data_IF_646456208477
#
_entry.id   IF_646456208477
#
_cell.length_a   1.000
_cell.length_b   1.000
_cell.length_c   1.000
_cell.angle_alpha   90.00
_cell.angle_beta   90.00
_cell.angle_gamma   90.00
#
_symmetry.space_group_name_H-M   'P 1'
#
loop_
_entity.id
_entity.type
_entity.pdbx_description
1 polymer ?
#
# COMPACT_ATOMS: atom_id res chain seq x y z
N UNK A 1 32.33 -9.31 9.35
CA UNK A 1 32.91 -10.16 10.61
C UNK A 1 33.00 -9.33 11.68
N UNK A 2 34.02 -8.16 11.43
CA UNK A 2 34.68 -7.50 12.71
C UNK A 2 33.58 -6.53 13.43
N UNK A 3 32.86 -5.75 12.66
CA UNK A 3 31.74 -5.04 13.22
C UNK A 3 30.63 -5.96 14.04
N UNK A 4 30.49 -6.69 13.55
CA UNK A 4 29.31 -7.93 14.19
C UNK A 4 29.70 -8.63 15.56
N UNK A 5 31.69 -8.63 15.77
CA UNK A 5 31.93 -9.27 16.74
C UNK A 5 32.25 -7.75 17.86
N UNK A 6 32.45 -7.04 17.40
CA UNK A 6 32.70 -5.92 18.52
C UNK A 6 31.10 -5.57 19.33
N UNK A 7 30.43 -5.51 18.48
CA UNK A 7 28.70 -5.39 18.83
C UNK A 7 27.70 -6.18 20.15
N UNK A 8 28.48 -7.62 20.16
CA UNK A 8 27.91 -7.99 21.21
C UNK A 8 28.44 -8.19 22.35
N UNK A 9 27.56 -8.43 23.48
CA UNK A 9 27.81 -8.46 24.26
C UNK A 9 29.28 -9.59 24.94
N UNK A 10 30.11 -9.64 25.98
CA UNK A 10 31.20 -10.33 25.69
C UNK A 10 31.26 -10.33 27.47
N UNK A 11 31.20 -11.34 27.85
CA UNK A 11 31.81 -11.38 29.45
C UNK A 11 32.96 -11.23 29.55
N UNK A 12 33.57 -10.02 30.31
CA UNK A 12 34.92 -9.31 31.32
C UNK A 12 35.46 -8.37 30.23
N UNK A 13 34.69 -7.92 28.88
CA UNK A 13 35.13 -6.86 28.15
C UNK A 13 34.14 -5.91 28.34
N UNK A 14 34.64 -4.97 28.15
CA UNK A 14 33.63 -3.43 28.16
C UNK A 14 32.90 -3.39 26.95
N UNK A 15 31.94 -2.89 27.27
CA UNK A 15 30.95 -2.60 25.53
C UNK A 15 31.16 -1.13 25.57
N UNK A 16 32.24 -0.84 24.91
CA UNK A 16 32.33 0.70 23.81
C UNK A 16 31.27 1.10 23.64
N UNK A 17 30.65 0.58 22.36
CA UNK A 17 29.59 1.22 21.28
C UNK A 17 28.07 1.32 22.64
N UNK A 18 27.75 0.58 23.36
CA UNK A 18 26.32 0.26 24.69
C UNK A 18 26.68 1.30 25.35
N UNK A 19 27.76 2.30 26.26
CA UNK A 19 28.32 3.43 26.55
C UNK A 19 28.54 4.71 26.15
N UNK A 20 28.78 4.65 24.68
CA UNK A 20 29.41 5.85 23.67
C UNK A 20 28.27 6.66 23.14
N UNK A 21 26.83 5.73 23.26
CA UNK A 21 25.49 6.47 23.17
C UNK A 21 25.35 7.09 21.84
N UNK A 22 24.91 8.58 21.25
CA UNK A 22 24.93 9.22 19.78
C UNK A 22 26.36 9.18 19.51
N UNK A 23 27.34 8.75 20.31
CA UNK A 23 28.72 9.05 19.45
C UNK A 23 28.74 7.71 18.44
N UNK A 24 28.29 6.34 19.76
CA UNK A 24 28.12 4.70 18.44
C UNK A 24 27.47 5.35 17.71
N UNK A 25 26.28 5.73 17.14
CA UNK A 25 25.17 5.94 16.57
C UNK A 25 26.19 6.98 15.15
N UNK A 26 27.07 7.85 15.33
CA UNK A 26 27.56 8.14 14.05
C UNK A 26 28.45 7.54 13.88
N UNK A 27 29.57 7.11 14.72
CA UNK A 27 30.09 5.86 13.75
C UNK A 27 29.75 4.86 12.94
N UNK A 28 28.55 4.38 13.60
CA UNK A 28 27.77 3.39 12.59
C UNK A 28 27.38 4.23 11.29
N UNK A 29 26.88 5.37 11.22
CA UNK A 29 26.21 5.92 10.23
C UNK A 29 27.80 6.05 9.11
N UNK A 30 28.94 6.42 9.49
CA UNK A 30 30.13 6.62 8.93
C UNK A 30 30.62 5.13 8.47
N UNK A 31 30.48 4.19 9.14
CA UNK A 31 31.12 2.89 9.08
C UNK A 31 30.12 2.22 7.77
N UNK A 32 28.90 2.47 7.56
CA UNK A 32 27.71 2.36 6.81
C UNK A 32 28.02 2.93 5.46
N UNK A 33 28.49 4.17 5.32
CA UNK A 33 28.43 4.88 4.52
C UNK A 33 29.76 4.41 4.00
N UNK A 34 30.64 4.01 4.71
CA UNK A 34 31.82 3.80 3.78
C UNK A 34 32.04 1.99 3.00
N UNK A 35 31.23 1.11 3.75
CA UNK A 35 30.44 0.11 2.98
C UNK A 35 29.70 0.63 2.24
N UNK A 36 29.17 1.21 1.94
CA UNK A 36 27.73 1.49 0.94
C UNK A 36 28.61 2.05 -0.37
N UNK A 37 29.59 2.81 -0.20
CA UNK A 37 30.54 3.50 -0.88
C UNK A 37 31.13 2.50 -1.54
N UNK A 38 31.94 1.51 -1.50
CA UNK A 38 32.74 -0.11 -1.67
C UNK A 38 31.75 -0.38 -2.85
N UNK A 39 30.25 -1.17 -2.01
CA UNK A 39 29.34 -1.78 -2.95
C UNK A 39 28.79 -0.98 -4.29
N UNK A 40 28.40 0.54 -4.14
CA UNK A 40 28.36 1.24 -5.17
C UNK A 40 29.75 1.46 -6.09
N UNK A 41 30.51 1.38 -5.44
CA UNK A 41 32.27 1.09 -6.60
C UNK A 41 32.12 0.15 -6.70
N UNK A 42 32.20 -1.00 -6.36
CA UNK A 42 31.75 -2.32 -6.75
C UNK A 42 31.01 -2.54 -8.63
N UNK A 43 29.94 -2.23 -7.97
CA UNK A 43 28.88 -1.96 -9.20
C UNK A 43 29.18 -1.38 -10.07
N UNK A 44 29.64 0.13 -9.71
CA UNK A 44 29.79 0.62 -10.68
C UNK A 44 31.21 0.16 -11.54
N UNK A 45 31.84 -0.97 -11.11
CA UNK A 45 33.43 -1.06 -11.89
C UNK A 45 33.35 -2.27 -12.22
N UNK A 46 31.71 -3.43 -12.31
CA UNK A 46 31.67 -4.32 -12.90
C UNK A 46 30.21 -4.07 -13.70
N UNK A 47 29.97 -3.54 -14.46
CA UNK A 47 28.17 -3.57 -15.18
C UNK A 47 28.74 -4.37 -16.14
N UNK A 48 29.73 -4.20 -16.87
CA UNK A 48 29.44 -5.45 -18.03
C UNK A 48 29.57 -6.87 -17.41
N UNK A 49 30.40 -7.47 -16.43
CA UNK A 49 30.28 -8.74 -15.64
C UNK A 49 28.70 -8.85 -14.99
N UNK A 50 27.76 -7.63 -14.69
CA UNK A 50 26.58 -7.68 -13.94
C UNK A 50 25.34 -7.74 -15.34
N UNK A 51 25.96 -7.93 -16.55
CA UNK A 51 25.14 -8.26 -18.18
C UNK A 51 24.08 -6.90 -17.96
N UNK A 52 24.76 -5.92 -17.86
CA UNK A 52 23.83 -4.50 -17.86
C UNK A 52 23.31 -4.07 -18.81
N UNK A 53 24.30 -4.40 -19.98
CA UNK A 53 23.83 -4.19 -21.36
C UNK A 53 22.26 -4.87 -21.84
N UNK A 54 22.27 -6.03 -20.84
CA UNK A 54 20.79 -6.58 -21.40
C UNK A 54 19.65 -5.58 -21.04
N UNK A 55 19.73 -4.84 -20.18
CA UNK A 55 18.61 -4.50 -19.53
C UNK A 55 18.52 -2.86 -19.97
N UNK A 56 19.48 -2.43 -20.58
CA UNK A 56 19.19 -1.13 -21.49
C UNK A 56 18.50 -1.10 -22.60
N UNK A 57 18.46 -2.58 -23.32
CA UNK A 57 17.50 -2.65 -24.57
C UNK A 57 16.07 -2.77 -23.49
N UNK A 58 15.77 -3.66 -22.97
CA UNK A 58 14.34 -3.35 -21.99
C UNK A 58 13.62 -2.46 -21.64
N UNK A 59 14.21 -1.22 -20.97
CA UNK A 59 14.41 -0.08 -20.56
C UNK A 59 13.82 1.30 -21.92
N UNK A 60 14.92 0.65 -22.45
CA UNK A 60 14.50 1.27 -24.27
C UNK A 60 13.98 1.28 -24.90
N UNK A 61 13.35 -0.25 -25.06
CA UNK A 61 11.88 -0.75 -25.54
C UNK A 61 10.88 -0.21 -25.13
N UNK A 62 10.69 -0.12 -23.18
CA UNK A 62 9.73 1.14 -22.50
C UNK A 62 9.68 2.25 -22.57
N UNK A 63 10.59 2.86 -22.90
CA UNK A 63 10.91 4.36 -23.04
C UNK A 63 10.72 4.72 -24.64
N UNK A 64 10.45 4.22 -25.81
CA UNK A 64 10.36 4.07 -27.03
C UNK A 64 8.96 4.75 -27.15
N UNK A 65 8.31 6.16 -27.31
CA UNK A 65 6.44 6.25 -27.77
C UNK A 65 6.81 5.38 -29.58
N UNK A 66 6.11 4.63 -29.71
CA UNK A 66 6.03 3.98 -31.09
C UNK A 66 5.38 4.75 -32.02
N UNK A 67 4.98 5.99 -31.83
CA UNK A 67 4.23 7.00 -32.91
C UNK A 67 5.48 7.94 -32.81
N UNK A 68 6.49 8.03 -32.67
CA UNK A 68 7.58 9.24 -33.44
C UNK A 68 8.70 8.20 -34.02
N UNK A 69 8.21 8.66 -35.84
CA UNK A 69 8.80 8.43 -36.50
C UNK A 69 10.43 8.48 -36.60
N UNK A 70 11.04 8.84 -35.30
CA UNK A 70 12.56 9.13 -35.94
C UNK A 70 13.58 8.66 -34.68
N UNK A 71 13.86 6.92 -34.50
CA UNK A 71 14.70 6.45 -33.72
C UNK A 71 15.61 7.24 -33.13
N UNK A 72 16.63 7.94 -34.39
CA UNK A 72 17.68 9.20 -33.86
C UNK A 72 17.44 9.98 -32.74
N UNK A 73 16.38 10.54 -33.06
CA UNK A 73 16.34 11.83 -31.87
C UNK A 73 16.64 11.41 -30.68
N UNK A 74 15.74 10.28 -30.32
CA UNK A 74 15.67 10.18 -28.70
C UNK A 74 17.15 9.39 -28.26
N UNK A 75 18.07 9.17 -29.07
CA UNK A 75 19.07 8.79 -28.81
C UNK A 75 20.41 9.88 -28.76
N UNK A 76 19.34 10.51 -28.62
CA UNK A 76 20.50 12.39 -29.34
C UNK A 76 21.30 12.71 -28.01
N UNK A 77 22.64 12.66 -28.97
CA UNK A 77 23.72 13.14 -27.51
C UNK A 77 24.31 12.93 -26.75
N UNK A 78 24.84 11.67 -25.93
CA UNK A 78 25.24 11.68 -24.45
C UNK A 78 26.20 12.43 -24.14
N UNK A 79 26.79 13.39 -24.55
CA UNK A 79 27.62 14.56 -24.18
C UNK A 79 27.35 15.30 -22.95
N UNK A 80 26.32 14.84 -21.96
CA UNK A 80 25.64 15.11 -20.42
C UNK A 80 26.17 14.46 -20.01
N UNK A 81 27.20 15.37 -18.60
CA UNK A 81 27.74 14.74 -17.20
C UNK A 81 27.39 13.27 -16.96
N UNK A 82 28.26 12.36 -16.41
CA UNK A 82 28.39 11.20 -15.77
C UNK A 82 27.82 10.15 -16.55
N UNK A 83 29.03 9.02 -16.13
CA UNK A 83 28.44 7.42 -16.70
C UNK A 83 27.21 6.98 -15.84
N UNK A 84 26.29 7.25 -16.60
CA UNK A 84 24.85 6.10 -15.98
C UNK A 84 25.31 4.65 -15.76
N UNK A 85 25.11 4.56 -14.44
CA UNK A 85 25.27 3.21 -13.42
C UNK A 85 24.09 2.77 -13.45
N UNK A 86 23.89 1.36 -13.75
CA UNK A 86 22.72 0.89 -13.46
C UNK A 86 22.82 -0.47 -12.09
N UNK A 87 21.95 -0.22 -10.94
CA UNK A 87 21.80 -0.77 -10.23
C UNK A 87 21.09 -2.04 -10.14
N UNK A 88 21.29 -3.55 -9.44
CA UNK A 88 20.75 -4.60 -9.93
C UNK A 88 19.60 -4.71 -8.86
N UNK A 89 18.40 -5.27 -8.93
CA UNK A 89 18.03 -5.58 -7.99
C UNK A 89 18.68 -6.10 -6.93
N UNK A 90 19.35 -6.62 -6.70
CA UNK A 90 19.97 -7.19 -5.47
C UNK A 90 20.68 -5.93 -4.58
N UNK A 91 20.60 -4.68 -5.17
CA UNK A 91 21.17 -3.66 -4.16
C UNK A 91 19.71 -3.24 -3.17
N UNK A 92 19.87 -3.53 -2.66
CA UNK A 92 18.87 -2.68 -1.34
C UNK A 92 18.28 -1.42 -1.46
N UNK A 93 17.08 -0.74 -1.35
CA UNK A 93 16.76 0.08 -1.50
C UNK A 93 17.06 1.26 -3.10
N UNK A 94 17.36 0.27 -4.24
CA UNK A 94 17.28 0.79 -5.65
C UNK A 94 16.08 0.81 -5.93
N UNK A 95 15.64 1.28 -6.99
CA UNK A 95 13.99 1.46 -7.76
C UNK A 95 14.02 -0.17 -8.19
N UNK A 96 14.71 -0.52 -9.15
CA UNK A 96 14.61 -2.37 -9.36
C UNK A 96 14.66 -3.29 -7.85
N UNK A 97 15.44 -2.53 -7.04
CA UNK A 97 14.87 -3.64 -6.04
C UNK A 97 13.91 -3.88 -5.57
N UNK A 98 12.88 -2.25 -5.42
CA UNK A 98 11.64 -1.89 -5.09
C UNK A 98 10.78 -2.36 -6.22
N UNK A 99 10.90 -2.64 -7.76
CA UNK A 99 10.29 -3.13 -8.91
C UNK A 99 9.99 -4.24 -8.53
N UNK A 100 11.24 -5.15 -8.09
CA UNK A 100 11.35 -6.57 -8.00
C UNK A 100 10.09 -7.16 -6.74
N UNK A 101 10.35 -6.23 -5.50
CA UNK A 101 9.77 -6.59 -4.27
C UNK A 101 8.01 -6.68 -4.57
N UNK A 102 7.58 -5.32 -5.46
CA UNK A 102 5.96 -5.16 -6.22
C UNK A 102 6.02 -6.40 -6.52
N UNK A 103 6.46 -6.79 -7.77
CA UNK A 103 6.42 -7.92 -8.72
C UNK A 103 6.00 -9.47 -7.89
N UNK A 104 6.92 -9.28 -7.20
CA UNK A 104 6.69 -10.19 -5.89
C UNK A 104 5.36 -10.30 -4.95
N UNK A 105 5.27 -9.39 -4.52
CA UNK A 105 4.10 -9.19 -4.02
C UNK A 105 2.62 -9.28 -4.89
N UNK A 106 2.74 -8.52 -6.13
CA UNK A 106 1.25 -9.10 -7.20
C UNK A 106 1.72 -10.39 -7.88
N UNK A 107 2.56 -11.03 -7.27
CA UNK A 107 2.62 -12.74 -7.76
C UNK A 107 1.97 -13.54 -6.70
N UNK A 108 2.30 -13.06 -5.87
CA UNK A 108 1.81 -14.15 -4.63
C UNK A 108 0.35 -13.36 -4.32
N UNK A 109 -0.56 -12.23 -4.69
CA UNK A 109 -1.46 -12.40 -4.76
C UNK A 109 -2.19 -12.78 -6.08
N UNK A 110 -1.62 -12.80 -7.05
CA UNK A 110 -2.12 -13.74 -8.13
C UNK A 110 -2.55 -15.57 -8.05
N UNK A 111 -1.25 -15.94 -7.33
CA UNK A 111 -1.50 -16.99 -6.74
C UNK A 111 -2.18 -17.59 -4.90
N UNK A 112 -2.59 -16.99 -4.34
CA UNK A 112 -3.42 -16.76 -3.05
C UNK A 112 -4.43 -16.23 -3.37
N UNK A 113 -4.96 -15.26 -4.15
CA UNK A 113 -6.18 -14.54 -4.29
C UNK A 113 -5.61 -13.13 -3.27
N UNK A 114 -6.84 -12.27 -2.78
CA UNK A 114 -7.04 -11.18 -1.71
C UNK A 114 -6.24 -11.83 -0.54
N UNK A 115 -5.45 -10.95 -0.03
CA UNK A 115 -5.33 -10.89 1.39
C UNK A 115 -6.26 -10.53 2.17
N UNK A 116 -6.52 -11.42 3.66
CA UNK A 116 -7.69 -11.67 4.51
C UNK A 116 -7.35 -10.27 5.47
N UNK A 117 -6.32 -9.90 5.93
CA UNK A 117 -5.81 -8.97 6.93
C UNK A 117 -4.64 -7.86 6.59
N UNK A 118 -4.78 -6.90 7.27
CA UNK A 118 -3.39 -5.79 6.92
C UNK A 118 -3.36 -5.47 8.69
N UNK A 119 -2.35 -6.68 9.04
CA UNK A 119 -1.28 -6.05 9.93
C UNK A 119 -0.24 -4.87 10.48
N UNK A 120 -0.39 -3.87 11.27
CA UNK A 120 0.75 -3.34 11.39
C UNK A 120 1.16 -3.28 12.72
N UNK A 121 2.79 -3.49 13.15
CA UNK A 121 3.15 -3.21 14.39
C UNK A 121 4.12 -2.32 14.71
N UNK A 122 4.56 -1.66 15.95
CA UNK A 122 4.89 -0.69 15.84
C UNK A 122 6.03 -1.23 17.34
N UNK A 123 7.47 -1.37 17.15
CA UNK A 123 8.18 -1.92 18.01
C UNK A 123 7.63 -1.24 19.29
N UNK A 124 7.55 -1.83 20.15
CA UNK A 124 7.79 -0.70 21.85
C UNK A 124 9.14 -0.86 22.84
N UNK A 125 9.30 -0.03 22.78
CA UNK A 125 11.04 0.99 23.16
C UNK A 125 11.11 0.44 24.57
N UNK A 126 9.87 0.07 25.34
CA UNK A 126 9.55 -0.42 26.49
C UNK A 126 9.57 -1.95 27.25
N UNK A 127 9.65 -2.47 26.35
CA UNK A 127 9.97 -4.09 26.45
C UNK A 127 10.61 -4.54 27.49
N UNK A 128 10.31 -5.31 27.95
CA UNK A 128 11.20 -5.79 29.81
C UNK A 128 12.97 -6.64 28.94
N UNK A 129 12.72 -7.11 27.85
CA UNK A 129 14.13 -7.51 26.88
C UNK A 129 15.22 -5.92 26.41
N UNK A 130 14.62 -4.99 26.40
CA UNK A 130 15.08 -3.86 26.00
C UNK A 130 15.76 -3.01 27.81
N UNK A 131 15.02 -3.30 28.34
CA UNK A 131 14.43 -2.25 29.52
C UNK A 131 15.92 -3.04 30.82
N UNK A 132 15.86 -4.27 30.45
CA UNK A 132 16.99 -5.17 31.78
C UNK A 132 18.16 -4.95 31.09
N UNK A 133 18.37 -4.91 29.57
CA UNK A 133 19.70 -4.86 28.71
C UNK A 133 20.20 -3.73 28.36
N UNK A 134 19.60 -2.19 28.88
CA UNK A 134 19.84 -1.36 28.42
C UNK A 134 21.54 -0.63 29.36
N UNK A 135 22.27 0.32 28.89
CA UNK A 135 22.92 0.60 30.39
C UNK A 135 22.29 1.49 31.40
N UNK A 136 22.88 1.56 32.06
CA UNK A 136 22.66 2.49 33.37
C UNK A 136 22.06 3.85 33.02
N UNK A 137 20.69 4.54 33.00
CA UNK A 137 20.97 5.69 32.71
C UNK A 137 20.84 6.02 31.51
N UNK A 138 20.55 4.92 30.69
CA UNK A 138 20.57 5.27 28.95
C UNK A 138 19.12 4.71 28.50
N UNK A 139 18.68 4.93 27.39
CA UNK A 139 17.57 5.43 26.78
C UNK A 139 17.42 3.76 25.46
N UNK A 140 16.39 3.38 25.29
CA UNK A 140 16.42 2.56 24.19
C UNK A 140 16.64 3.43 22.55
N UNK A 141 16.51 4.63 22.65
CA UNK A 141 17.30 5.36 21.70
C UNK A 141 18.35 5.71 21.20
N UNK A 142 18.92 5.60 22.20
CA UNK A 142 21.03 5.36 22.13
C UNK A 142 21.29 3.91 21.84
N UNK A 143 20.52 2.62 22.46
CA UNK A 143 21.20 1.69 21.57
C UNK A 143 20.07 1.00 20.90
N UNK A 144 20.20 1.41 18.92
CA UNK A 144 19.35 0.92 18.05
C UNK A 144 19.50 -0.82 17.77
N UNK A 145 20.52 -0.81 18.23
CA UNK A 145 21.30 -2.35 17.79
C UNK A 145 20.18 -3.58 18.97
N UNK A 146 20.33 -2.93 19.97
CA UNK A 146 19.71 -4.02 21.19
C UNK A 146 17.91 -3.35 20.49
N UNK A 147 17.57 -2.36 20.41
CA UNK A 147 16.26 -2.31 19.79
C UNK A 147 15.62 -3.18 18.56
N UNK A 148 16.51 -3.32 17.39
CA UNK A 148 16.05 -4.09 16.61
C UNK A 148 16.45 -5.60 16.81
N UNK A 149 17.38 -6.13 17.25
CA UNK A 149 17.05 -7.50 18.06
C UNK A 149 16.09 -8.27 18.70
N UNK A 150 16.05 -6.83 20.10
CA UNK A 150 14.75 -7.47 20.39
C UNK A 150 13.28 -7.11 19.91
N UNK A 151 13.14 -6.28 18.83
CA UNK A 151 12.21 -6.46 17.59
C UNK A 151 12.13 -7.57 16.62
N UNK A 152 13.64 -7.87 16.46
CA UNK A 152 13.55 -9.36 15.34
C UNK A 152 13.19 -10.25 16.49
N UNK A 153 13.34 -10.74 17.55
CA UNK A 153 12.99 -12.08 18.38
C UNK A 153 10.97 -11.82 18.47
N UNK A 154 10.48 -10.63 18.54
CA UNK A 154 9.10 -9.85 18.70
C UNK A 154 8.37 -10.48 17.42
N UNK A 155 9.25 -10.20 16.59
CA UNK A 155 8.72 -10.14 15.47
C UNK A 155 8.79 -11.37 14.92
N UNK A 156 9.74 -12.22 15.11
CA UNK A 156 9.53 -13.81 14.69
C UNK A 156 8.71 -14.62 15.19
N UNK A 157 8.00 -14.05 16.59
CA UNK A 157 7.46 -14.66 17.52
C UNK A 157 5.66 -14.18 17.39
N UNK A 158 5.39 -12.89 16.35
CA UNK A 158 4.25 -12.51 15.84
C UNK A 158 4.20 -12.84 14.59
N UNK A 159 4.82 -13.60 14.00
CA UNK A 159 4.83 -14.10 12.11
C UNK A 159 4.06 -15.83 12.78
N UNK A 160 4.54 -16.04 13.77
CA UNK A 160 4.29 -17.58 14.15
C UNK A 160 2.20 -17.13 14.72
N UNK A 161 2.59 -16.35 15.09
CA UNK A 161 1.11 -16.52 15.82
C UNK A 161 -0.01 -15.61 14.72
N UNK A 162 0.39 -15.00 13.45
CA UNK A 162 -0.46 -14.82 12.70
C UNK A 162 -0.31 -15.92 11.58
N UNK A 163 0.50 -16.70 12.09
CA UNK A 163 -0.37 -17.94 11.28
C UNK A 163 -0.96 -19.11 11.42
N UNK A 164 -1.06 -18.90 12.60
CA UNK A 164 -1.62 -20.01 13.61
C UNK A 164 -3.19 -19.23 14.42
N UNK A 165 -3.08 -18.06 14.81
CA UNK A 165 -4.47 -17.42 15.55
C UNK A 165 -5.41 -17.24 14.98
N UNK A 166 -5.38 -16.82 13.38
CA UNK A 166 -6.60 -16.14 12.74
C UNK A 166 -7.38 -16.72 11.86
N UNK A 167 -6.79 -18.27 11.96
CA UNK A 167 -7.13 -19.70 10.71
C UNK A 167 -6.04 -19.88 9.75
N UNK A 168 -6.75 -20.94 8.98
CA UNK A 168 -5.78 -21.48 8.09
C UNK A 168 -4.86 -20.62 7.03
N UNK A 169 -3.43 -20.51 7.29
CA UNK A 169 -2.53 -19.77 6.60
C UNK A 169 -2.46 -20.22 5.34
N UNK A 170 -2.80 -19.15 4.47
CA UNK A 170 -1.94 -19.40 3.57
C UNK A 170 -0.78 -18.68 2.59
N UNK A 171 -0.67 -17.49 3.39
CA UNK A 171 0.49 -16.85 3.00
C UNK A 171 1.14 -15.48 3.51
N UNK A 172 1.90 -15.13 3.68
CA UNK A 172 1.97 -13.66 3.88
C UNK A 172 2.87 -12.80 2.78
N UNK A 173 2.63 -11.41 2.55
CA UNK A 173 3.57 -10.33 2.06
C UNK A 173 4.08 -8.99 3.24
N UNK A 174 4.94 -8.35 3.07
CA UNK A 174 4.69 -7.25 3.88
C UNK A 174 6.17 -6.52 3.56
N UNK A 175 6.61 -5.39 4.23
CA UNK A 175 7.69 -4.63 4.54
C UNK A 175 7.99 -3.94 5.90
N UNK A 176 9.37 -3.64 6.19
CA UNK A 176 9.42 -2.86 8.02
C UNK A 176 9.90 -1.79 6.89
N UNK A 177 9.13 -0.96 8.07
CA UNK A 177 9.89 0.43 7.59
C UNK A 177 10.38 1.38 9.30
N UNK A 178 11.30 1.91 9.19
CA UNK A 178 11.84 2.64 9.99
C UNK A 178 11.53 4.26 10.20
N UNK A 179 10.50 3.89 11.32
CA UNK A 179 9.49 5.22 10.95
C UNK A 179 10.80 6.34 11.36
N UNK A 180 10.23 8.20 10.84
CA UNK A 180 11.49 8.69 11.38
C UNK A 180 11.29 9.29 12.79
N UNK A 181 11.89 8.56 13.72
CA UNK A 181 12.29 8.16 15.34
C UNK A 181 12.75 7.58 16.02
N UNK A 182 12.96 6.13 15.01
CA UNK A 182 13.58 5.35 15.40
C UNK A 182 12.91 3.74 16.26
N UNK A 183 11.69 3.29 15.27
CA UNK A 183 11.01 2.36 16.00
C UNK A 183 10.79 1.50 14.43
N UNK A 184 11.25 -0.17 14.49
CA UNK A 184 11.06 -0.61 13.25
C UNK A 184 9.39 -0.68 13.59
N UNK A 185 8.34 -0.87 12.39
CA UNK A 185 7.18 -0.72 12.18
C UNK A 185 6.96 -1.65 11.02
N UNK A 186 6.52 -3.40 10.83
CA UNK A 186 6.05 -3.51 9.70
C UNK A 186 5.13 -3.42 9.59
N UNK A 187 4.10 -3.53 7.99
CA UNK A 187 3.48 -3.41 7.35
C UNK A 187 3.15 -5.03 6.64
N UNK A 188 1.76 -5.48 6.93
CA UNK A 188 2.19 -7.18 6.95
C UNK A 188 0.74 -7.50 6.39
N UNK A 189 0.57 -7.96 5.07
CA UNK A 189 -0.83 -8.66 3.99
C UNK A 189 -0.38 -10.49 5.07
N UNK A 190 -1.45 -10.50 5.23
CA UNK A 190 -1.97 -11.75 5.81
C UNK A 190 -2.76 -12.76 4.83
N UNK A 191 -2.78 -13.57 4.05
CA UNK A 191 -3.39 -14.23 3.55
C UNK A 191 -4.33 -15.58 4.13
N UNK A 192 -4.96 -16.20 3.82
CA UNK A 192 -6.23 -17.12 4.61
C UNK A 192 -6.65 -17.57 3.60
N UNK A 193 -7.17 -18.94 4.58
CA UNK A 193 -8.00 -19.59 3.92
C UNK A 193 -9.13 -19.28 3.58
N UNK A 194 -10.10 -19.41 2.31
CA UNK A 194 -11.14 -18.99 2.06
C UNK A 194 -12.59 -18.95 3.18
N UNK A 195 -12.22 -20.44 3.60
CA UNK A 195 -13.17 -20.62 4.58
C UNK A 195 -13.38 -20.14 5.90
N UNK A 196 -11.56 -19.36 6.12
CA UNK A 196 -11.62 -18.71 7.19
C UNK A 196 -11.88 -16.99 7.08
N UNK A 197 -12.68 -16.81 6.03
CA UNK A 197 -12.10 -15.42 5.32
C UNK A 197 -13.28 -14.83 6.69
N UNK A 198 -13.13 -13.41 6.83
CA UNK A 198 -13.94 -12.45 7.70
C UNK A 198 -15.00 -11.91 6.67
N UNK A 199 -15.94 -12.83 6.24
CA UNK A 199 -17.09 -12.48 5.74
C UNK A 199 -18.08 -12.18 6.80
N UNK A 200 -18.30 -13.02 7.76
CA UNK A 200 -18.60 -12.94 8.71
C UNK A 200 -18.82 -11.93 10.11
N UNK A 201 -19.55 -10.94 10.45
CA UNK A 201 -18.70 -9.93 11.16
C UNK A 201 -18.60 -10.47 12.47
N UNK A 202 -19.24 -11.77 13.28
CA UNK A 202 -18.89 -12.68 14.49
C UNK A 202 -17.65 -13.05 14.58
N UNK A 203 -17.21 -13.63 13.66
CA UNK A 203 -16.09 -13.94 13.46
C UNK A 203 -14.91 -12.93 13.35
N UNK A 204 -15.29 -11.31 12.83
CA UNK A 204 -14.43 -10.53 12.76
C UNK A 204 -14.08 -10.14 14.67
N UNK A 205 -15.81 -9.99 15.23
CA UNK A 205 -15.41 -9.40 16.75
C UNK A 205 -14.66 -10.41 17.53
N UNK A 206 -14.98 -11.87 17.22
CA UNK A 206 -14.12 -12.85 17.78
C UNK A 206 -12.63 -12.22 17.85
N UNK A 207 -12.04 -12.18 16.66
CA UNK A 207 -10.26 -11.35 16.84
C UNK A 207 -9.82 -10.20 16.76
N UNK A 208 -10.79 -9.35 16.63
CA UNK A 208 -10.70 -7.98 16.22
C UNK A 208 -11.70 -7.20 17.60
N UNK A 209 -11.04 -5.94 18.42
CA UNK A 209 -11.73 -5.15 18.97
C UNK A 209 -11.59 -3.81 18.67
N UNK A 210 -12.62 -2.96 18.74
CA UNK A 210 -11.91 -1.04 18.28
C UNK A 210 -12.93 -0.84 19.78
N UNK A 211 -12.19 -1.53 20.98
CA UNK A 211 -13.05 -1.24 21.76
C UNK A 211 -12.23 -1.01 23.48
N UNK A 212 -12.59 -0.29 24.33
CA UNK A 212 -12.28 -0.23 25.34
C UNK A 212 -12.83 -1.46 26.24
N UNK A 213 -12.26 -2.40 26.64
CA UNK A 213 -12.39 -3.49 27.41
C UNK A 213 -13.25 -2.95 29.21
N UNK A 214 -14.07 -3.93 28.72
CA UNK A 214 -14.97 -3.69 29.92
C UNK A 214 -14.29 -4.81 31.31
N UNK A 215 -14.88 -4.39 32.43
CA UNK A 215 -13.99 -4.64 33.46
C UNK A 215 -14.82 -6.49 33.46
N UNK A 216 -15.79 -6.61 33.29
CA UNK A 216 -15.66 -7.87 32.59
C UNK A 216 -15.55 -8.87 31.58
N UNK A 217 -14.64 -8.31 30.94
CA UNK A 217 -14.24 -9.02 29.92
C UNK A 217 -12.53 -8.53 30.29
N UNK A 218 -12.52 -7.80 30.99
CA UNK A 218 -10.94 -7.99 31.49
C UNK A 218 -10.80 -7.50 33.11
N UNK A 219 -10.50 -8.47 34.09
CA UNK A 219 -10.72 -8.37 35.45
C UNK A 219 -9.77 -7.82 36.13
N UNK A 220 -8.33 -8.47 34.98
CA UNK A 220 -6.97 -8.15 35.60
C UNK A 220 -6.55 -6.15 35.13
N UNK A 221 -7.68 -5.90 34.31
CA UNK A 221 -7.40 -4.60 34.00
C UNK A 221 -6.11 -4.41 33.04
N UNK A 222 -5.68 -5.64 32.55
CA UNK A 222 -4.07 -5.20 31.66
C UNK A 222 -4.61 -5.31 30.49
N UNK A 223 -5.27 -5.71 29.95
CA UNK A 223 -5.80 -5.51 28.38
C UNK A 223 -6.22 -4.04 28.23
N UNK A 224 -6.62 -2.94 29.27
CA UNK A 224 -7.47 -1.47 29.08
C UNK A 224 -6.17 -1.06 29.53
N UNK A 225 -5.32 -1.12 30.32
CA UNK A 225 -3.80 -0.65 30.15
C UNK A 225 -3.59 -0.01 28.99
N UNK A 226 -3.30 -1.75 28.14
CA UNK A 226 -2.69 -1.28 27.23
C UNK A 226 -3.16 -0.53 25.84
N UNK A 227 -4.65 -1.09 25.70
CA UNK A 227 -5.62 -0.09 24.71
C UNK A 227 -5.39 1.13 24.69
N UNK A 228 -5.80 1.22 26.35
CA UNK A 228 -5.31 2.98 26.82
C UNK A 228 -3.64 3.95 26.35
N UNK A 229 -2.66 3.00 26.57
CA UNK A 229 -1.36 3.37 26.49
C UNK A 229 -1.05 3.40 24.68
N UNK A 230 -1.45 2.10 23.99
CA UNK A 230 -1.28 2.25 22.62
C UNK A 230 -2.22 2.08 21.93
N UNK A 231 -3.85 1.87 21.65
CA UNK A 231 -4.60 1.81 21.07
C UNK A 231 -5.69 3.37 20.71
N UNK A 232 -5.11 4.07 21.43
CA UNK A 232 -6.05 5.66 21.72
C UNK A 232 -5.26 6.41 20.03
N UNK A 233 -5.64 6.86 19.14
CA UNK A 233 -5.52 7.62 18.14
C UNK A 233 -5.46 8.76 18.47
N UNK A 234 -6.44 9.08 19.31
CA UNK A 234 -6.15 10.68 19.39
C UNK A 234 -6.09 11.33 20.70
N UNK A 235 -6.46 12.60 21.00
CA UNK A 235 -6.98 13.54 20.29
C UNK A 235 -7.13 13.88 18.80
N UNK A 236 -7.41 14.21 17.93
CA UNK A 236 -6.98 14.82 16.52
C UNK A 236 -7.83 15.55 16.16
N UNK A 237 -8.03 16.54 14.95
CA UNK A 237 -9.43 17.53 14.62
C UNK A 237 -9.55 18.95 15.49
N UNK A 238 -10.40 19.18 15.71
CA UNK A 238 -10.71 20.40 16.68
C UNK A 238 -10.17 20.19 17.99
N UNK A 239 -9.90 19.17 18.63
CA UNK A 239 -9.73 18.84 20.05
C UNK A 239 -7.81 18.93 19.73
N UNK A 240 -7.56 19.15 18.89
CA UNK A 240 -5.97 19.04 18.51
C UNK A 240 -6.00 19.28 17.26
N UNK A 241 -5.81 20.42 16.56
CA UNK A 241 -5.47 20.92 15.12
C UNK A 241 -3.47 20.61 14.21
N UNK A 242 -2.73 20.61 15.85
CA UNK A 242 -1.45 20.56 15.38
C UNK A 242 -1.12 19.07 15.31
N UNK A 243 -2.23 17.95 15.40
CA UNK A 243 -1.78 16.40 15.24
C UNK A 243 -1.07 16.14 13.75
N UNK A 244 0.00 14.93 14.41
CA UNK A 244 0.66 15.20 12.55
C UNK A 244 -0.38 13.93 11.98
N UNK A 245 -1.20 13.35 12.27
CA UNK A 245 -2.25 12.86 11.90
C UNK A 245 -3.07 13.73 10.63
N UNK A 246 -3.32 15.42 10.99
CA UNK A 246 -4.20 16.47 10.24
C UNK A 246 -3.34 16.78 9.07
N UNK A 247 -4.63 16.35 7.66
CA UNK A 247 -4.03 16.89 6.88
C UNK A 247 -5.03 17.47 6.17
N UNK A 248 -4.63 18.75 5.12
CA UNK A 248 -5.66 19.62 4.23
C UNK A 248 -6.27 18.70 2.96
N UNK A 249 -7.82 18.52 3.25
CA UNK A 249 -8.40 17.94 2.42
C UNK A 249 -8.36 18.59 0.78
N UNK A 250 -8.89 17.98 -0.25
CA UNK A 250 -9.47 18.53 -1.45
C UNK A 250 -10.24 19.65 -1.26
N UNK A 251 -11.16 20.26 -0.23
CA UNK A 251 -12.20 21.54 0.39
C UNK A 251 -11.36 22.31 0.65
N UNK A 252 -9.94 21.96 1.24
CA UNK A 252 -9.34 23.49 2.01
C UNK A 252 -9.04 23.42 3.85
N UNK A 253 -10.03 21.87 3.86
CA UNK A 253 -10.63 21.72 5.45
C UNK A 253 -9.67 20.59 6.14
N UNK A 254 -9.03 21.18 7.08
CA UNK A 254 -7.90 20.31 8.09
C UNK A 254 -8.97 19.12 8.67
N UNK A 255 -8.78 18.01 8.21
CA UNK A 255 -9.34 16.76 8.69
C UNK A 255 -8.24 15.99 9.20
N UNK A 256 -8.49 13.83 9.92
CA UNK A 256 -7.82 13.78 10.08
C UNK A 256 -7.47 12.84 8.99
N UNK A 257 -5.88 12.29 8.46
CA UNK A 257 -6.31 11.60 7.01
C UNK A 257 -6.85 10.25 7.54
N UNK A 258 -6.70 9.79 8.54
CA UNK A 258 -7.10 8.56 9.09
C UNK A 258 -8.43 8.18 9.22
N UNK A 259 -9.48 9.07 8.74
CA UNK A 259 -10.75 9.64 9.57
C UNK A 259 -11.38 9.62 10.94
N UNK A 260 -10.92 10.15 12.03
CA UNK A 260 -10.77 9.81 13.36
C UNK A 260 -11.55 11.46 13.52
N UNK A 261 -12.54 11.24 14.75
CA UNK A 261 -13.30 10.35 15.12
C UNK A 261 -14.33 9.28 14.60
N UNK A 262 -14.28 8.03 14.84
CA UNK A 262 -14.78 7.03 13.87
C UNK A 262 -16.34 7.08 14.60
N UNK A 263 -17.66 6.50 13.91
CA UNK A 263 -18.73 7.08 14.41
C UNK A 263 -19.04 5.42 14.98
N UNK A 264 -19.54 5.86 16.46
CA UNK A 264 -20.16 4.72 17.20
C UNK A 264 -20.88 3.75 16.51
N UNK A 265 -20.91 2.47 16.69
CA UNK A 265 -21.70 1.43 16.26
C UNK A 265 -22.13 0.17 17.18
N UNK A 266 -22.83 -0.30 17.63
CA UNK A 266 -23.44 -1.38 18.36
C UNK A 266 -23.11 -2.85 17.87
N UNK A 267 -22.65 -3.15 16.49
CA UNK A 267 -22.88 -3.84 15.99
C UNK A 267 -21.13 -4.17 14.83
N UNK A 268 -20.89 -4.79 14.20
CA UNK A 268 -20.33 -4.91 13.00
C UNK A 268 -20.49 -4.81 12.01
N UNK A 269 -20.50 -4.28 10.91
CA UNK A 269 -21.66 -3.96 9.61
C UNK A 269 -20.74 -3.94 8.34
N UNK A 270 -20.32 -5.08 7.67
CA UNK A 270 -19.68 -4.86 6.22
C UNK A 270 -20.12 -3.91 5.55
N UNK A 271 -19.28 -2.02 5.56
CA UNK A 271 -19.67 -1.19 4.71
C UNK A 271 -19.99 -1.81 3.15
N UNK A 272 -20.73 -1.25 2.29
CA UNK A 272 -20.58 -1.04 0.48
C UNK A 272 -19.54 -1.15 0.28
N UNK A 273 -18.69 -0.16 0.76
CA UNK A 273 -17.09 0.01 0.38
C UNK A 273 -16.18 -0.63 0.89
N UNK A 274 -16.71 -2.24 1.43
CA UNK A 274 -15.75 -3.10 1.27
C UNK A 274 -14.66 -2.94 2.36
N UNK A 275 -14.88 -2.33 3.39
CA UNK A 275 -14.68 -1.85 4.85
C UNK A 275 -15.39 -1.88 6.15
N UNK A 276 -15.15 -3.08 6.78
CA UNK A 276 -15.97 -3.19 7.84
C UNK A 276 -15.98 -2.12 9.01
N UNK A 277 -17.25 -1.52 9.55
CA UNK A 277 -17.12 -0.40 10.36
C UNK A 277 -17.57 -1.69 11.75
N UNK A 278 -16.26 -1.96 12.40
CA UNK A 278 -16.04 -2.27 13.64
C UNK A 278 -17.21 -1.44 15.25
N UNK A 279 -17.71 -2.63 15.53
CA UNK A 279 -18.49 -2.27 16.73
C UNK A 279 -17.89 -1.37 17.74
N UNK A 280 -18.39 -0.46 17.88
CA UNK A 280 -18.10 0.69 18.97
C UNK A 280 -18.91 1.09 19.54
N UNK A 281 -19.42 0.58 20.77
CA UNK A 281 -20.55 1.21 21.77
C UNK A 281 -20.25 2.02 22.41
N UNK A 282 -21.10 2.96 22.67
CA UNK A 282 -21.07 4.06 23.46
C UNK A 282 -20.76 3.74 24.99
N UNK A 283 -20.15 4.38 26.01
CA UNK A 283 -19.58 4.52 27.19
C UNK A 283 -18.20 4.63 27.89
N UNK A 284 -17.34 3.73 27.50
CA UNK A 284 -16.65 3.72 28.47
C UNK A 284 -15.22 4.77 27.76
N UNK A 285 -15.08 5.72 28.93
CA UNK A 285 -13.81 6.94 28.39
C UNK A 285 -12.23 6.59 29.10
N UNK A 286 -11.35 7.31 28.21
CA UNK A 286 -10.13 7.49 28.28
C UNK A 286 -10.06 8.98 27.98
N UNK A 287 -9.32 9.39 29.79
CA UNK A 287 -8.74 10.67 29.85
C UNK A 287 -7.19 11.23 29.33
N UNK A 288 -7.26 11.93 28.22
CA UNK A 288 -5.65 12.14 27.66
C UNK A 288 -5.80 13.81 27.75
N UNK A 289 -4.54 14.21 28.35
CA UNK A 289 -4.07 15.17 28.49
C UNK A 289 -3.35 16.21 27.43
N UNK A 290 -4.11 16.98 26.47
CA UNK A 290 -3.58 17.78 25.58
C UNK A 290 -3.12 19.15 25.53
N UNK A 291 -2.42 19.68 25.67
CA UNK A 291 -1.97 21.43 26.14
C UNK A 291 -2.46 21.58 27.55
N UNK A 292 -2.30 20.92 28.35
CA UNK A 292 -3.14 21.16 29.79
C UNK A 292 -4.23 20.86 30.31
N UNK A 293 -5.21 21.00 29.47
CA UNK A 293 -6.67 20.41 28.90
C UNK A 293 -6.57 18.80 29.33
N UNK A 294 -7.84 18.11 30.30
CA UNK A 294 -8.05 17.06 30.03
C UNK A 294 -9.14 16.93 29.21
N UNK A 295 -9.10 15.87 28.27
CA UNK A 295 -10.00 15.42 27.20
C UNK A 295 -10.09 13.85 27.61
N UNK A 296 -11.48 13.55 27.96
CA UNK A 296 -12.23 12.56 27.41
C UNK A 296 -12.47 12.00 25.92
N UNK A 297 -12.04 10.96 25.85
CA UNK A 297 -12.20 10.07 24.15
C UNK A 297 -13.08 8.95 24.43
N UNK A 298 -14.04 8.78 23.83
CA UNK A 298 -14.59 7.46 23.86
C UNK A 298 -14.40 6.21 22.78
N UNK A 299 -14.92 5.15 22.67
CA UNK A 299 -14.57 4.12 21.61
C UNK A 299 -14.38 4.44 19.83
N UNK A 300 -14.74 5.73 20.34
CA UNK A 300 -14.79 6.67 18.53
C UNK A 300 -13.26 6.60 17.85
N UNK A 301 -12.45 6.57 19.09
CA UNK A 301 -11.10 6.83 19.32
C UNK A 301 -9.98 5.69 19.15
N UNK A 302 -10.65 4.21 19.20
CA UNK A 302 -9.66 3.21 19.77
C UNK A 302 -9.31 2.78 18.08
N UNK A 303 -8.13 2.30 18.02
CA UNK A 303 -7.38 1.54 16.61
C UNK A 303 -8.08 0.08 16.86
N UNK A 304 -8.51 -0.77 15.76
CA UNK A 304 -9.28 -1.84 15.80
C UNK A 304 -7.47 -2.34 16.00
N UNK A 305 -7.32 -3.79 17.03
CA UNK A 305 -6.25 -4.86 17.15
C UNK A 305 -7.43 -5.64 17.74
N UNK A 306 -6.35 -7.00 17.34
CA UNK A 306 -6.27 -8.13 18.49
C UNK A 306 -6.03 -8.19 19.90
N UNK A 307 -6.82 -8.03 20.63
CA UNK A 307 -6.35 -8.36 21.84
C UNK A 307 -5.89 -9.42 21.87
N UNK A 308 -5.73 -10.52 22.18
CA UNK A 308 -4.61 -11.25 21.64
C UNK A 308 -3.37 -10.94 21.58
N UNK A 309 -3.28 -10.24 20.37
CA UNK A 309 -1.62 -10.08 19.91
C UNK A 309 -1.34 -8.87 21.16
N UNK A 310 -2.30 -7.93 21.05
CA UNK A 310 -2.12 -6.88 22.22
C UNK A 310 -1.24 -7.53 23.81
N UNK A 311 -2.25 -7.88 24.27
CA UNK A 311 -1.71 -8.57 25.50
C UNK A 311 -0.07 -9.60 25.17
N UNK A 312 -0.54 -9.89 24.69
CA UNK A 312 1.48 -10.71 24.17
C UNK A 312 2.56 -9.77 23.58
N UNK A 313 2.08 -8.98 23.22
CA UNK A 313 3.26 -8.09 22.53
C UNK A 313 3.38 -7.08 23.30
N UNK A 314 2.35 -6.18 24.15
CA UNK A 314 2.51 -5.20 24.40
C UNK A 314 3.33 -3.89 23.74
N UNK A 315 2.22 -3.97 23.06
CA UNK A 315 3.04 -2.49 21.63
C UNK A 315 1.71 -2.53 20.81
N UNK A 316 2.06 -0.67 20.10
CA UNK A 316 0.61 -0.46 19.42
C UNK A 316 0.63 -1.92 18.01
N UNK A 317 -0.20 -2.11 18.12
CA UNK A 317 -0.36 -3.42 16.79
C UNK A 317 -2.56 -2.82 16.42
N UNK A 318 -2.56 -2.55 15.12
CA UNK A 318 -3.51 -2.71 13.95
C UNK A 318 -4.07 -3.66 13.28
N UNK A 319 -4.87 -3.97 13.52
CA UNK A 319 -5.16 -5.25 12.91
C UNK A 319 -6.76 -5.16 12.02
N UNK A 320 -6.50 -5.22 10.73
CA UNK A 320 -7.56 -4.55 9.56
C UNK A 320 -8.24 -5.54 8.76
N UNK A 321 -9.17 -5.88 8.49
CA UNK A 321 -9.90 -6.96 7.77
C UNK A 321 -9.88 -6.27 5.67
N UNK A 322 -9.43 -6.72 5.10
CA UNK A 322 -8.81 -6.48 3.71
C UNK A 322 -10.24 -6.93 3.49
N UNK A 323 -11.85 -6.16 2.97
CA UNK A 323 -12.43 -6.49 2.16
C UNK A 323 -11.96 -5.86 0.58
N UNK A 324 -12.42 -6.51 -0.53
CA UNK A 324 -12.37 -5.85 -1.94
C UNK A 324 -13.66 -6.01 -2.37
N UNK A 325 -14.71 -5.32 -3.13
CA UNK A 325 -16.00 -5.45 -3.61
C UNK A 325 -15.74 -6.32 -4.89
N UNK A 326 -16.59 -7.62 -4.63
CA UNK A 326 -16.79 -8.28 -5.67
C UNK A 326 -18.28 -7.79 -6.29
N UNK A 327 -18.07 -7.62 -7.09
CA UNK A 327 -18.62 -6.93 -8.56
C UNK A 327 -19.86 -5.45 -8.07
N UNK A 328 -18.78 -4.30 -8.55
CA UNK A 328 -20.05 -3.32 -8.66
C UNK A 328 -21.00 -3.40 -9.74
N UNK A 329 -21.95 -3.07 -9.94
CA UNK A 329 -22.81 -3.07 -11.03
C UNK A 329 -22.68 -2.07 -12.09
N UNK A 330 -22.01 -1.92 -13.29
CA UNK A 330 -22.25 -0.87 -14.45
C UNK A 330 -22.71 0.56 -13.90
N UNK A 331 -24.58 0.88 -13.31
CA UNK A 331 -24.76 1.71 -13.22
C UNK A 331 -24.65 2.50 -12.07
N UNK A 332 -23.73 2.26 -10.74
CA UNK A 332 -23.19 2.32 -9.69
C UNK A 332 -21.61 3.39 -9.72
N UNK A 333 -20.84 2.35 -11.16
CA UNK A 333 -19.92 3.34 -11.47
C UNK A 333 -20.23 4.16 -12.17
N UNK A 334 -21.29 4.19 -12.85
CA UNK A 334 -21.70 5.10 -14.01
C UNK A 334 -21.82 6.35 -13.39
N UNK A 335 -22.81 6.42 -11.92
CA UNK A 335 -23.42 7.12 -11.84
C UNK A 335 -22.38 8.15 -10.88
N UNK A 336 -21.36 7.13 -9.94
CA UNK A 336 -20.16 7.72 -9.80
C UNK A 336 -19.58 8.96 -10.23
N UNK A 337 -19.42 7.82 -11.38
CA UNK A 337 -18.55 9.12 -12.31
C UNK A 337 -18.78 10.33 -12.99
N UNK A 338 -20.16 9.77 -13.16
CA UNK A 338 -21.07 10.96 -13.75
C UNK A 338 -20.90 12.54 -12.18
N UNK A 339 -21.08 11.70 -10.84
CA UNK A 339 -20.91 12.76 -10.18
C UNK A 339 -19.86 13.29 -9.58
N UNK A 340 -18.65 12.58 -10.11
CA UNK A 340 -17.28 12.82 -9.75
C UNK A 340 -16.44 13.60 -10.94
N UNK A 341 -17.00 13.62 -12.25
CA UNK A 341 -15.86 13.87 -13.25
C UNK A 341 -16.98 14.71 -14.34
N UNK A 342 -16.83 15.99 -14.48
CA UNK A 342 -17.63 17.07 -15.42
C UNK A 342 -16.32 16.99 -17.29
N UNK A 343 -15.35 16.18 -16.98
CA UNK A 343 -14.33 16.29 -17.83
C UNK A 343 -14.45 14.71 -19.04
N UNK A 344 -14.95 13.51 -18.28
CA UNK A 344 -15.13 12.51 -19.25
C UNK A 344 -16.22 12.69 -20.06
N UNK A 345 -17.47 12.99 -18.99
CA UNK A 345 -18.46 13.57 -20.10
C UNK A 345 -18.51 14.24 -21.21
N UNK A 346 -17.52 15.41 -21.10
CA UNK A 346 -17.25 16.33 -21.63
C UNK A 346 -16.69 15.87 -23.10
N UNK A 347 -15.65 15.03 -22.76
CA UNK A 347 -14.82 14.36 -23.81
C UNK A 347 -16.07 13.46 -24.63
N UNK A 348 -16.86 12.74 -24.13
CA UNK A 348 -17.97 12.10 -24.91
C UNK A 348 -18.93 12.89 -25.58
N UNK A 349 -18.56 14.10 -25.07
CA UNK A 349 -19.81 15.13 -26.03
C UNK A 349 -18.99 15.70 -26.80
N UNK A 350 -17.86 15.77 -26.59
CA UNK A 350 -16.83 16.38 -27.75
C UNK A 350 -16.54 15.14 -28.85
N UNK A 351 -16.83 14.06 -28.59
CA UNK A 351 -16.36 12.77 -29.64
C UNK A 351 -17.57 12.71 -30.74
N UNK A 352 -18.70 13.60 -29.81
CA UNK A 352 -19.98 13.18 -30.83
C UNK A 352 -20.05 14.49 -31.76
N UNK A 353 -19.43 15.02 -31.92
CA UNK A 353 -18.78 16.52 -33.00
C UNK A 353 -17.54 16.57 -33.49
N UNK A 354 -16.75 15.97 -32.98
CA UNK A 354 -15.19 16.31 -33.58
C UNK A 354 -14.83 15.12 -34.22
N UNK A 355 -14.57 14.88 -35.16
CA UNK A 355 -13.82 13.83 -36.10
C UNK A 355 -12.47 13.71 -35.58
N UNK A 356 -11.90 14.45 -35.14
CA UNK A 356 -10.52 14.80 -34.38
C UNK A 356 -10.40 13.91 -33.42
N UNK A 357 -11.04 14.42 -32.44
CA UNK A 357 -12.12 13.71 -30.95
C UNK A 357 -11.93 11.90 -31.40
N UNK A 358 -12.86 11.41 -32.65
CA UNK A 358 -13.08 10.03 -32.83
C UNK A 358 -12.15 8.84 -33.14
N UNK A 359 -10.73 9.83 -33.23
CA UNK A 359 -9.31 9.28 -33.39
C UNK A 359 -8.48 8.96 -32.15
N UNK A 360 -9.45 9.66 -31.13
CA UNK A 360 -7.79 9.76 -29.97
C UNK A 360 -8.22 9.04 -28.72
N UNK A 361 -7.23 8.18 -28.11
CA UNK A 361 -7.94 7.62 -26.40
C UNK A 361 -8.22 9.36 -25.39
N UNK A 362 -8.51 9.02 -24.26
CA UNK A 362 -8.67 9.88 -23.29
C UNK A 362 -7.69 10.32 -22.97
N UNK A 363 -6.78 9.62 -22.69
CA UNK A 363 -4.99 10.15 -22.47
C UNK A 363 -4.40 11.20 -22.96
N UNK A 364 -4.92 10.83 -24.74
CA UNK A 364 -4.20 11.51 -25.95
C UNK A 364 -4.91 13.40 -25.89
N UNK A 365 -6.22 12.96 -25.39
CA UNK A 365 -6.96 14.46 -26.05
C UNK A 365 -6.27 16.02 -25.43
N UNK A 366 -5.74 15.72 -24.22
CA UNK A 366 -4.86 17.07 -23.47
C UNK A 366 -3.69 17.26 -24.56
N UNK A 367 -3.20 16.67 -25.22
CA UNK A 367 -2.44 16.69 -26.56
C UNK A 367 -2.90 17.83 -27.73
N UNK A 368 -4.44 17.92 -28.05
CA UNK A 368 -4.92 18.30 -28.74
C UNK A 368 -6.11 19.09 -28.33
N UNK A 369 -6.40 19.01 -27.26
CA UNK A 369 -7.42 19.76 -26.52
C UNK A 369 -7.20 19.99 -25.70
N UNK A 370 -7.98 21.69 -25.28
CA UNK A 370 -7.58 22.00 -23.59
C UNK A 370 -9.50 22.39 -23.31
N UNK A 371 -9.87 21.95 -22.08
CA UNK A 371 -10.59 22.13 -20.90
C UNK A 371 -10.51 23.74 -20.81
N UNK A 372 -11.87 23.81 -21.53
CA UNK A 372 -12.80 25.33 -21.20
C UNK A 372 -13.55 25.20 -20.21
N UNK A 373 -13.13 25.86 -18.37
CA UNK A 373 -13.85 25.75 -17.54
C UNK A 373 -14.72 27.79 -17.21
N UNK A 374 -14.13 28.25 -18.28
CA UNK A 374 -15.02 29.45 -18.38
C UNK A 374 -16.40 29.87 -18.43
N UNK A 375 -16.77 28.86 -19.60
CA UNK A 375 -18.24 28.62 -19.99
C UNK A 375 -19.04 27.54 -19.77
N UNK A 376 -19.97 27.71 -18.93
CA UNK A 376 -20.86 26.74 -18.89
C UNK A 376 -21.82 25.96 -19.62
N UNK A 377 -22.20 25.21 -20.26
CA UNK A 377 -21.22 24.15 -19.94
C UNK A 377 -19.89 23.99 -20.27
N UNK A 378 -19.21 23.32 -19.36
CA UNK A 378 -17.90 23.16 -19.69
C UNK A 378 -17.29 22.08 -20.52
N UNK A 379 -16.34 22.51 -21.34
CA UNK A 379 -16.31 21.84 -22.91
C UNK A 379 -14.93 21.66 -23.22
N UNK A 380 -14.65 20.75 -23.91
CA UNK A 380 -13.11 20.41 -24.97
C UNK A 380 -13.55 21.26 -25.97
N UNK A 381 -12.09 22.18 -26.28
CA UNK A 381 -11.77 23.16 -27.16
C UNK A 381 -11.04 22.62 -27.80
N UNK A 382 -10.53 22.64 -29.26
CA UNK A 382 -9.24 22.48 -29.81
C UNK A 382 -8.58 23.01 -29.56
N UNK A 383 -7.50 22.60 -29.31
CA UNK A 383 -5.79 24.15 -28.73
C UNK A 383 -5.16 24.60 -30.05
N UNK A 384 -5.02 25.89 -29.39
CA UNK A 384 -5.01 26.63 -30.52
C UNK A 384 -2.98 26.76 -30.36
N UNK A 385 -2.63 26.30 -29.09
CA UNK A 385 -0.72 26.93 -28.89
C UNK A 385 -0.32 25.85 -27.89
N UNK A 386 0.80 25.59 -28.15
CA UNK A 386 1.08 24.44 -27.17
C UNK A 386 0.81 22.89 -27.02
N UNK A 387 1.59 22.25 -26.33
CA UNK A 387 1.85 20.82 -26.29
C UNK A 387 1.06 20.57 -24.65
N UNK A 388 0.16 19.25 -24.30
CA UNK A 388 0.22 19.14 -22.82
C UNK A 388 0.30 17.48 -22.97
N UNK A 389 0.65 17.00 -21.85
CA UNK A 389 0.39 15.21 -21.39
C UNK A 389 -1.01 15.11 -20.79
N UNK A 390 -1.75 14.36 -21.27
CA UNK A 390 -3.03 13.80 -20.47
C UNK A 390 -2.25 12.76 -19.60
N UNK A 391 -2.36 12.73 -17.81
CA UNK A 391 -2.33 11.46 -17.12
C UNK A 391 -3.38 11.21 -16.24
N UNK A 392 -3.51 10.13 -16.46
CA UNK A 392 -4.43 9.27 -15.61
C UNK A 392 -4.50 8.78 -15.18
N UNK A 393 -4.56 8.87 -13.53
CA UNK A 393 -4.36 8.33 -12.24
C UNK A 393 -3.88 6.82 -12.29
N UNK A 394 -2.94 6.59 -12.05
CA UNK A 394 -2.75 4.71 -11.46
C UNK A 394 -3.64 3.98 -11.01
N UNK A 395 -4.26 3.36 -11.35
CA UNK A 395 -5.03 2.59 -10.49
C UNK A 395 -5.02 1.07 -10.48
N UNK A 396 -4.77 0.31 -9.21
CA UNK A 396 -4.71 -1.20 -9.38
C UNK A 396 -6.13 -1.99 -9.72
N UNK A 397 -5.90 -2.96 -10.48
CA UNK A 397 -6.26 -4.21 -10.29
C UNK A 397 -7.60 -4.38 -9.10
N UNK A 398 -7.05 -4.43 -7.94
CA UNK A 398 -7.70 -4.44 -6.72
C UNK A 398 -9.14 -3.00 -6.94
N UNK A 399 -9.15 -1.93 -7.27
CA UNK A 399 -10.04 -0.74 -7.81
C UNK A 399 -11.46 -1.92 -8.72
N UNK A 400 -11.29 -2.81 -8.84
CA UNK A 400 -12.31 -3.32 -9.42
C UNK A 400 -12.74 -2.94 -10.71
N UNK A 401 -14.27 -2.18 -11.14
CA UNK A 401 -14.70 -1.93 -12.35
C UNK A 401 -14.31 -0.52 -12.59
N UNK A 402 -13.65 0.64 -11.80
CA UNK A 402 -12.88 1.86 -12.46
C UNK A 402 -11.92 1.74 -12.82
N UNK A 403 -11.08 0.79 -11.99
CA UNK A 403 -9.62 0.28 -12.95
C UNK A 403 -9.71 -0.22 -14.70
N UNK A 404 -10.92 -1.17 -14.84
CA UNK A 404 -11.23 -1.89 -16.46
C UNK A 404 -11.99 -0.92 -16.89
N UNK A 405 -13.09 0.24 -16.51
CA UNK A 405 -13.27 1.61 -16.93
C UNK A 405 -11.81 2.58 -17.31
N UNK A 406 -10.79 2.38 -16.59
CA UNK A 406 -9.31 3.23 -16.92
C UNK A 406 -9.07 2.73 -17.86
N UNK A 407 -8.90 0.97 -18.01
CA UNK A 407 -7.87 0.40 -18.98
C UNK A 407 -8.80 0.21 -20.37
N UNK A 408 -9.90 1.08 -20.24
CA UNK A 408 -10.78 0.76 -21.51
C UNK A 408 -10.51 2.44 -22.05
N UNK A 409 -10.84 3.46 -21.42
CA UNK A 409 -10.22 4.65 -21.59
C UNK A 409 -8.96 4.70 -22.34
N UNK A 410 -7.92 3.79 -22.10
CA UNK A 410 -6.60 3.62 -22.78
C UNK A 410 -6.16 3.28 -23.88
N UNK A 411 -7.88 2.64 -24.61
CA UNK A 411 -7.41 1.49 -25.39
C UNK A 411 -8.19 1.38 -26.93
N UNK A 412 -9.89 2.31 -26.06
CA UNK A 412 -10.71 2.38 -27.07
C UNK A 412 -10.87 3.96 -27.46
N UNK A 413 -11.04 3.95 -28.82
CA UNK A 413 -10.83 5.99 -29.38
C UNK A 413 -11.91 6.18 -29.60
N UNK A 414 -12.02 7.12 -29.35
CA UNK A 414 -13.62 7.81 -29.63
C UNK A 414 -14.78 7.53 -29.19
N UNK A 415 -15.26 7.15 -27.62
CA UNK A 415 -15.93 6.17 -27.50
C UNK A 415 -16.60 7.98 -27.02
N UNK A 416 -18.49 7.71 -27.03
CA UNK A 416 -18.84 8.93 -27.30
C UNK A 416 -20.30 8.41 -26.49
N UNK A 417 -20.49 7.46 -25.96
CA UNK A 417 -20.81 7.37 -24.66
C UNK A 417 -20.22 6.21 -23.66
N UNK A 418 -20.73 6.18 -21.82
CA UNK A 418 -20.66 4.34 -21.71
C UNK A 418 -20.32 3.47 -22.21
N UNK A 419 -21.56 3.50 -22.88
CA UNK A 419 -22.29 2.06 -23.90
C UNK A 419 -21.23 1.15 -24.79
N UNK A 420 -20.63 3.21 -26.01
CA UNK A 420 -18.94 2.44 -26.08
C UNK A 420 -18.06 1.84 -25.88
N UNK A 421 -17.92 1.82 -24.47
CA UNK A 421 -16.65 1.39 -23.61
C UNK A 421 -17.16 -0.40 -23.10
N UNK A 422 -18.12 -0.58 -22.84
CA UNK A 422 -18.93 -1.65 -22.30
C UNK A 422 -19.08 -2.70 -23.44
N UNK A 423 -19.45 -1.73 -24.47
CA UNK A 423 -19.98 -3.10 -25.89
C UNK A 423 -18.44 -3.24 -26.83
N UNK A 424 -18.44 -4.64 -27.50
CA UNK A 424 -17.98 -5.02 -27.99
C UNK A 424 -18.27 -5.95 -29.25
N UNK A 425 -17.95 -5.50 -30.90
CA UNK A 425 -18.47 -6.63 -31.97
C UNK A 425 -20.11 -6.45 -32.03
N UNK A 426 -20.76 -5.18 -31.34
CA UNK A 426 -22.09 -5.28 -31.27
C UNK A 426 -23.18 -6.07 -30.11
N UNK A 427 -22.09 -6.56 -28.85
CA UNK A 427 -22.37 -7.28 -28.25
C UNK A 427 -22.34 -6.42 -26.82
N UNK A 428 -23.27 -6.01 -26.07
CA UNK A 428 -22.80 -5.80 -24.95
C UNK A 428 -22.67 -6.47 -23.70
N UNK A 429 -21.86 -5.84 -23.01
CA UNK A 429 -21.54 -6.74 -21.77
C UNK A 429 -21.83 -5.97 -19.87
N UNK A 430 -22.17 -7.26 -18.85
CA UNK A 430 -22.11 -6.35 -18.00
C UNK A 430 -21.88 -6.01 -17.08
N UNK A 431 -20.69 -6.26 -17.14
CA UNK A 431 -19.60 -5.05 -15.92
C UNK A 431 -18.41 -4.31 -17.22
N UNK A 432 -17.50 -3.69 -17.01
CA UNK A 432 -16.29 -3.27 -17.77
C UNK A 432 -15.11 -4.49 -18.03
N UNK A 433 -15.50 -5.55 -17.21
CA UNK A 433 -14.36 -6.21 -17.00
C UNK A 433 -14.27 -7.55 -18.02
N UNK A 434 -15.83 -7.91 -18.05
CA UNK A 434 -16.22 -8.61 -19.23
C UNK A 434 -16.01 -7.59 -20.49
N UNK A 435 -16.39 -6.58 -20.72
CA UNK A 435 -15.87 -5.84 -22.13
C UNK A 435 -14.67 -6.07 -22.19
N UNK A 436 -13.72 -5.56 -21.25
CA UNK A 436 -12.62 -5.98 -21.38
C UNK A 436 -11.73 -7.36 -21.99
N UNK A 437 -12.22 -8.37 -21.00
CA UNK A 437 -11.61 -9.65 -21.56
C UNK A 437 -11.87 -9.72 -23.12
N UNK A 438 -13.53 -9.42 -23.45
CA UNK A 438 -13.66 -9.70 -24.81
C UNK A 438 -13.23 -9.06 -25.92
N UNK A 439 -12.24 -7.94 -25.53
CA UNK A 439 -11.49 -7.22 -26.26
C UNK A 439 -10.23 -7.40 -26.29
N UNK A 440 -9.38 -9.21 -25.77
CA UNK A 440 -8.38 -9.72 -25.35
C UNK A 440 -7.50 -7.95 -24.55
N UNK A 441 -7.86 -7.33 -23.92
CA UNK A 441 -7.49 -6.42 -23.48
C UNK A 441 -6.99 -7.13 -21.66
N UNK A 442 -7.45 -8.28 -21.09
CA UNK A 442 -6.87 -8.89 -20.13
C UNK A 442 -6.69 -10.59 -21.02
N UNK A 443 -5.89 -11.09 -20.58
CA UNK A 443 -5.59 -12.53 -20.40
C UNK A 443 -6.48 -13.54 -19.63
N UNK A 444 -7.19 -14.30 -20.80
CA UNK A 444 -8.26 -15.13 -20.60
C UNK A 444 -7.43 -15.97 -19.33
N UNK A 445 -7.75 -16.42 -18.18
CA UNK A 445 -7.36 -17.72 -17.60
C UNK A 445 -7.51 -18.82 -18.61
N UNK A 446 -8.60 -18.97 -19.69
CA UNK A 446 -9.43 -19.93 -20.51
C UNK A 446 -8.04 -20.19 -21.68
N UNK A 447 -6.75 -19.77 -21.25
CA UNK A 447 -5.69 -20.00 -22.11
C UNK A 447 -5.15 -21.56 -22.07
N UNK A 448 -4.85 -21.43 -20.66
CA UNK A 448 -4.70 -22.35 -19.56
C UNK A 448 -5.16 -23.34 -19.33
N UNK A 449 -6.76 -23.14 -18.94
CA UNK A 449 -7.66 -24.24 -18.79
C UNK A 449 -8.01 -25.35 -20.48
N UNK A 450 -7.71 -24.39 -21.69
CA UNK A 450 -7.27 -25.17 -22.55
C UNK A 450 -6.12 -26.06 -23.11
N UNK A 451 -4.96 -25.09 -22.54
CA UNK A 451 -3.79 -25.96 -22.41
C UNK A 451 -3.53 -27.27 -21.24
N UNK A 452 -4.48 -27.47 -20.11
CA UNK A 452 -4.93 -28.16 -19.23
C UNK A 452 -5.52 -28.95 -19.65
N UNK A 453 -6.40 -28.94 -20.63
CA UNK A 453 -7.44 -29.88 -21.07
C UNK A 453 -6.71 -30.57 -22.04
N UNK A 454 -6.08 -30.02 -23.07
CA UNK A 454 -5.11 -30.81 -23.77
C UNK A 454 -3.90 -31.14 -23.51
N UNK A 455 -3.24 -30.65 -22.29
CA UNK A 455 -2.15 -32.05 -21.41
C UNK A 455 -2.88 -32.77 -20.48
N UNK A 456 -4.32 -32.79 -20.24
CA UNK A 456 -5.16 -33.74 -19.76
C UNK A 456 -5.40 -34.62 -20.52
N UNK A 457 -6.03 -34.83 -22.17
CA UNK A 457 -5.54 -35.44 -23.72
C UNK A 457 -4.69 -36.35 -23.76
N UNK A 458 -3.32 -35.27 -23.47
CA UNK A 458 -1.88 -36.18 -24.11
C UNK A 458 -1.85 -37.28 -22.98
N UNK A 459 -2.04 -36.96 -21.63
CA UNK A 459 -2.22 -38.01 -20.56
C UNK A 459 -2.80 -38.94 -20.76
N UNK A 460 -3.99 -39.33 -21.50
CA UNK A 460 -5.03 -40.03 -21.38
C UNK A 460 -4.96 -41.18 -22.43
N UNK A 461 -3.81 -40.33 -23.61
CA UNK A 461 -3.52 -41.10 -24.99
C UNK A 461 -4.95 -41.32 -25.80
N UNK A 462 -5.58 -40.51 -26.01
CA UNK A 462 -6.94 -40.64 -27.03
C UNK A 462 -6.16 -39.81 -28.22
N UNK A 463 -5.13 -39.05 -28.37
CA UNK A 463 -5.02 -38.50 -29.99
C UNK A 463 -3.21 -39.47 -30.26
#
# INVERSE_FOLDING_TARGET
MWYRYVTFYRAGKFELFKYARRLAQRYWVDAYSVVERERLKWIKTRQDELRVDMYKNVQDILAVDPTEGDYSRQLGNRSDIGQRVILPSTHMGCDRHMRMLYQNSMAIMRGLGKPSLFVTFTANPKWLEILENLAENSKAINDPGLSAMVFHKQQQSMVHDLRTHFGTYRGMSGTIEYQKRGLPHPHLLLFLSTADSFLDPARIDDFISAELPSEELDPSGRLRELVEANMVHGPCGDLNPNCPCMVTDKHGKRVCSKGYPKKLTDVTEISETGYPRYRRRSGLTVTKTVNGREIQLGNEWIVPHSPYLLLKYGCHINVEVLFFRQNTSLDSVEEAAERATSELLAFFTSNQRSELGRRLLYQEYPKYFVYDKKTKPYSWKERKLGTALGRLVFLNPCHGDVYYLRLLLTKVHGPTCYEDLYSHNGVRFSTFKEACVARNFLESDGEWDECFSEASHFAIGDL
#
